data_IF_765230233544
#
_entry.id   IF_765230233544
#
_cell.length_a   1.000
_cell.length_b   1.000
_cell.length_c   1.000
_cell.angle_alpha   90.00
_cell.angle_beta   90.00
_cell.angle_gamma   90.00
#
_symmetry.space_group_name_H-M   'P 1'
#
loop_
_entity.id
_entity.type
_entity.pdbx_description
1 polymer ?
#
# COMPACT_ATOMS: atom_id res chain seq x y z
N UNK A 1 -12.73 12.89 -9.77
CA UNK A 1 -12.38 12.50 -8.31
C UNK A 1 -11.42 11.00 -8.43
N UNK A 2 -10.05 11.04 -7.98
CA UNK A 2 -9.05 10.14 -8.41
C UNK A 2 -8.86 9.76 -7.05
N UNK A 3 -9.40 8.48 -6.47
CA UNK A 3 -9.00 7.93 -5.10
C UNK A 3 -7.84 7.65 -5.03
N UNK A 4 -6.88 8.85 -4.21
CA UNK A 4 -5.67 8.35 -3.26
C UNK A 4 -5.06 7.59 -2.63
N UNK A 5 -5.82 6.71 -1.88
CA UNK A 5 -5.87 5.78 -1.04
C UNK A 5 -6.55 4.19 -1.33
N UNK A 6 -5.53 3.69 -0.98
CA UNK A 6 -5.33 2.06 -1.13
C UNK A 6 -5.41 1.33 0.30
N UNK A 7 -6.67 0.27 0.33
CA UNK A 7 -5.63 -0.70 1.74
C UNK A 7 -5.39 -1.84 1.67
N UNK A 8 -4.98 -2.33 2.68
CA UNK A 8 -3.81 -3.37 2.89
C UNK A 8 -3.82 -3.88 4.03
N UNK A 9 -3.43 -4.86 4.43
CA UNK A 9 -3.62 -6.04 5.51
C UNK A 9 -2.09 -5.79 5.58
N UNK A 10 -1.86 -5.82 7.35
CA UNK A 10 -0.20 -5.51 7.83
C UNK A 10 0.04 -7.20 8.03
N UNK A 11 0.86 -8.02 7.81
CA UNK A 11 1.52 -8.84 7.63
C UNK A 11 2.02 -9.21 8.99
N UNK A 12 1.88 -8.66 9.38
CA UNK A 12 2.33 -8.79 11.59
C UNK A 12 1.48 -8.85 12.10
N UNK A 13 0.11 -8.39 12.30
CA UNK A 13 -0.63 -8.24 12.84
C UNK A 13 -2.23 -8.43 12.42
N UNK A 14 -1.88 -8.86 11.25
CA UNK A 14 -3.70 -8.86 10.10
C UNK A 14 -4.42 -7.76 10.72
N UNK A 15 -3.95 -6.09 11.17
CA UNK A 15 -4.95 -5.19 10.81
C UNK A 15 -5.23 -4.70 9.30
N UNK A 16 -6.39 -4.20 8.88
CA UNK A 16 -6.43 -3.43 8.11
C UNK A 16 -6.41 -1.95 8.21
N UNK A 17 -5.54 -1.43 7.45
CA UNK A 17 -4.61 0.23 7.21
C UNK A 17 -4.89 0.19 6.00
N UNK A 18 -4.71 1.84 6.08
CA UNK A 18 -5.10 2.43 4.65
C UNK A 18 -3.64 3.51 4.47
N UNK A 19 -3.10 3.00 2.89
CA UNK A 19 -1.93 3.70 2.72
C UNK A 19 -2.31 4.98 1.96
N UNK A 20 -1.83 6.03 2.10
CA UNK A 20 -2.13 7.57 0.85
C UNK A 20 -1.03 7.09 -0.50
N UNK A 21 -1.74 7.08 -1.61
CA UNK A 21 -1.51 6.98 -2.52
C UNK A 21 -1.24 8.06 -3.63
N UNK A 22 0.19 8.20 -3.83
CA UNK A 22 0.97 9.43 -4.40
C UNK A 22 0.62 8.73 -5.55
N UNK A 23 0.17 9.66 -6.58
CA UNK A 23 0.10 9.31 -8.05
C UNK A 23 1.32 10.22 -8.58
N UNK A 24 2.17 10.85 -8.06
CA UNK A 24 3.25 11.49 -8.92
C UNK A 24 4.35 10.67 -9.06
N UNK A 25 4.20 9.23 -8.08
CA UNK A 25 5.49 8.65 -8.34
C UNK A 25 5.83 7.63 -9.28
N UNK A 26 4.89 7.52 -10.39
CA UNK A 26 4.41 6.69 -11.61
C UNK A 26 3.94 5.27 -11.56
N UNK A 27 3.53 4.70 -12.15
CA UNK A 27 3.17 3.30 -12.23
C UNK A 27 3.18 2.41 -11.25
N UNK A 28 4.55 2.07 -11.03
CA UNK A 28 5.07 1.28 -10.22
C UNK A 28 5.92 2.06 -9.17
N UNK A 29 5.71 1.68 -7.35
CA UNK A 29 5.78 2.57 -6.56
C UNK A 29 5.91 1.17 -5.53
N UNK A 30 7.12 1.74 -4.27
CA UNK A 30 7.35 0.94 -3.56
C UNK A 30 7.94 1.89 -2.40
N UNK A 31 7.31 1.85 -1.32
CA UNK A 31 7.40 2.09 -0.04
C UNK A 31 6.89 1.71 1.47
N UNK A 32 7.53 1.93 2.30
CA UNK A 32 7.71 2.02 3.40
C UNK A 32 6.29 2.14 4.09
N UNK A 33 5.30 1.68 4.83
CA UNK A 33 4.25 2.47 6.01
C UNK A 33 4.39 1.66 7.16
N UNK A 34 4.15 2.29 8.16
CA UNK A 34 4.02 1.87 9.43
C UNK A 34 2.35 1.46 9.59
N UNK A 35 2.13 0.32 10.29
CA UNK A 35 0.79 -0.06 10.59
C UNK A 35 0.11 0.72 11.51
N UNK A 36 -0.96 1.39 12.09
CA UNK A 36 -1.11 1.91 12.57
C UNK A 36 -1.90 1.39 13.96
N UNK A 37 -1.93 0.09 13.84
CA UNK A 37 -2.23 -0.93 14.84
C UNK A 37 -0.79 -1.45 16.41
N UNK A 38 -0.30 -1.48 15.18
CA UNK A 38 0.95 -2.61 16.06
C UNK A 38 2.46 -1.59 15.75
N UNK A 39 2.48 -0.48 14.55
CA UNK A 39 3.41 0.11 14.86
C UNK A 39 4.93 -0.67 13.59
N UNK A 40 4.54 -1.53 13.05
CA UNK A 40 5.53 -2.64 12.40
C UNK A 40 5.84 -2.06 10.64
N UNK A 41 6.82 -2.11 10.55
CA UNK A 41 7.03 -1.35 9.00
C UNK A 41 6.40 -2.35 7.90
N UNK A 42 5.33 -1.92 7.11
CA UNK A 42 4.60 -3.00 5.73
C UNK A 42 5.84 -2.17 4.85
N UNK A 43 6.20 -3.20 3.92
CA UNK A 43 6.94 -2.83 2.56
C UNK A 43 5.71 -3.08 1.59
N UNK A 44 5.35 -1.98 0.85
CA UNK A 44 4.18 -1.66 0.78
C UNK A 44 4.34 -1.56 -1.18
N UNK A 45 3.97 -2.37 -2.19
CA UNK A 45 3.92 -2.11 -3.55
C UNK A 45 2.73 -1.61 -4.27
N UNK A 46 2.85 -0.60 -4.62
CA UNK A 46 1.65 -0.13 -5.48
C UNK A 46 1.88 0.11 -7.37
N UNK A 47 0.92 -0.80 -7.41
CA UNK A 47 0.61 -0.95 -9.33
C UNK A 47 -0.39 0.02 -9.62
N UNK A 48 -0.09 1.05 -10.35
CA UNK A 48 -1.53 1.80 -10.98
C UNK A 48 -2.02 0.77 -12.01
N UNK A 49 -2.94 0.36 -12.40
CA UNK A 49 -3.61 -0.15 -13.40
C UNK A 49 -4.18 0.54 -14.23
N UNK A 50 -3.83 1.53 -15.11
CA UNK A 50 -4.63 2.93 -15.82
C UNK A 50 -5.64 1.92 -16.30
N UNK A 51 -6.20 1.04 -16.75
CA UNK A 51 -7.38 0.35 -17.35
C UNK A 51 -8.22 0.14 -16.42
N UNK A 52 -8.08 0.15 -14.87
CA UNK A 52 -9.12 -0.17 -13.82
C UNK A 52 -9.12 0.96 -13.29
N UNK A 53 -7.83 1.77 -12.42
CA UNK A 53 -7.70 2.83 -11.74
C UNK A 53 -7.34 2.12 -10.40
N UNK A 54 -7.16 0.94 -10.34
CA UNK A 54 -7.07 0.03 -9.36
C UNK A 54 -5.26 0.00 -8.44
N UNK A 55 -5.23 0.66 -7.16
CA UNK A 55 -4.09 0.38 -6.79
C UNK A 55 -4.26 -1.27 -5.89
N UNK A 56 -3.02 -2.56 -6.79
CA UNK A 56 -2.83 -3.47 -6.08
C UNK A 56 -1.97 -3.21 -4.78
N UNK A 57 -2.11 -3.63 -3.50
CA UNK A 57 -1.00 -3.22 -2.62
C UNK A 57 -1.10 -4.67 -1.93
N UNK A 58 0.42 -5.04 -2.10
CA UNK A 58 0.82 -6.03 -1.37
C UNK A 58 1.78 -5.81 -0.07
N UNK A 59 1.74 -6.37 0.90
CA UNK A 59 3.12 -6.56 1.84
C UNK A 59 3.55 -7.59 1.79
N UNK A 60 5.04 -7.74 1.89
CA UNK A 60 5.90 -8.71 1.95
C UNK A 60 6.57 -8.23 2.74
N UNK A 61 6.85 -9.76 3.15
CA UNK A 61 8.03 -10.27 4.78
C UNK A 61 9.48 -10.81 4.13
N UNK A 62 10.31 -10.08 4.35
CA UNK A 62 11.30 -10.53 3.99
C UNK A 62 12.13 -11.26 5.02
N UNK A 63 12.21 -12.33 4.67
CA UNK A 63 12.93 -13.39 6.04
C UNK A 63 14.39 -12.72 7.02
#
# INVERSE_FOLDING_TARGET
>A
MFETQARFICVFCGAENVADVDLSGGIDQEYIEDCEVCCAPNKIHIHFDEKYFRAVVTSDFDE
#
